data_IF_625278551135
#
_entry.id   IF_625278551135
#
_cell.length_a   1.000
_cell.length_b   1.000
_cell.length_c   1.000
_cell.angle_alpha   90.00
_cell.angle_beta   90.00
_cell.angle_gamma   90.00
#
_symmetry.space_group_name_H-M   'P 1'
#
loop_
_entity.id
_entity.type
_entity.pdbx_description
1 polymer ?
#
# COMPACT_ATOMS: atom_id res chain seq x y z
N UNK A 1 12.51 -9.90 24.29
CA UNK A 1 11.42 -9.67 24.31
C UNK A 1 11.04 -9.48 21.73
N UNK A 2 12.25 -9.55 21.69
CA UNK A 2 11.98 -9.15 19.92
C UNK A 2 11.85 -10.64 19.67
N UNK A 3 12.43 -11.74 19.70
CA UNK A 3 12.59 -13.23 19.05
C UNK A 3 10.93 -13.27 18.71
N UNK A 4 9.83 -13.34 19.99
CA UNK A 4 7.91 -13.65 19.62
C UNK A 4 7.69 -12.88 18.21
N UNK A 5 8.28 -12.00 17.99
CA UNK A 5 7.55 -10.93 16.65
C UNK A 5 7.93 -10.81 15.27
N UNK A 6 9.12 -11.64 15.39
CA UNK A 6 9.64 -12.15 13.82
C UNK A 6 8.76 -12.77 13.12
N UNK A 7 7.84 -13.80 13.44
CA UNK A 7 7.25 -14.53 12.84
C UNK A 7 6.04 -13.65 12.40
N UNK A 8 5.87 -12.59 12.62
CA UNK A 8 4.50 -11.52 12.07
C UNK A 8 5.24 -10.77 11.00
N UNK A 9 6.23 -10.89 10.75
CA UNK A 9 7.27 -10.00 9.54
C UNK A 9 6.73 -11.21 8.15
N UNK A 10 7.02 -12.48 8.62
CA UNK A 10 7.09 -13.25 6.87
C UNK A 10 6.03 -12.78 6.34
N UNK A 11 4.67 -12.75 6.35
CA UNK A 11 3.38 -12.28 5.04
C UNK A 11 3.80 -11.43 4.79
N UNK A 12 3.51 -9.87 5.55
CA UNK A 12 4.14 -8.79 5.18
C UNK A 12 5.25 -8.95 4.53
N UNK A 13 6.47 -9.28 4.49
CA UNK A 13 7.44 -9.16 3.73
C UNK A 13 7.05 -10.76 2.06
N UNK A 14 6.86 -10.98 2.20
CA UNK A 14 6.61 -11.84 1.21
C UNK A 14 5.30 -11.25 0.21
N UNK A 15 4.37 -10.39 0.91
CA UNK A 15 3.07 -9.70 0.47
C UNK A 15 4.35 -8.08 -0.08
N UNK A 16 5.29 -7.68 0.23
CA UNK A 16 5.93 -6.44 -0.20
C UNK A 16 6.76 -6.94 -1.67
N UNK A 17 7.24 -8.09 -1.53
CA UNK A 17 8.27 -8.81 -2.52
C UNK A 17 7.32 -9.44 -3.83
N UNK A 18 6.13 -9.67 -3.65
CA UNK A 18 4.41 -9.89 -4.53
C UNK A 18 4.44 -8.71 -5.28
N UNK A 19 3.99 -7.96 -4.24
CA UNK A 19 3.37 -6.58 -4.72
C UNK A 19 4.56 -5.76 -5.71
N UNK A 20 5.92 -6.02 -5.28
CA UNK A 20 6.62 -5.42 -6.17
C UNK A 20 7.13 -5.94 -7.70
N UNK A 21 7.10 -7.60 -7.32
CA UNK A 21 7.17 -8.43 -8.56
C UNK A 21 6.06 -8.81 -9.36
N UNK A 22 4.31 -8.44 -9.15
CA UNK A 22 3.52 -8.06 -9.70
C UNK A 22 2.50 -7.10 -10.43
N UNK A 23 3.70 -5.82 -9.65
CA UNK A 23 3.67 -4.58 -10.16
C UNK A 23 4.69 -4.49 -11.72
N UNK A 24 5.18 -5.58 -11.89
CA UNK A 24 6.25 -5.65 -13.54
C UNK A 24 5.29 -6.28 -14.37
N UNK A 25 4.17 -6.98 -13.95
CA UNK A 25 2.99 -7.34 -14.90
C UNK A 25 1.83 -7.53 -15.08
N UNK A 26 1.09 -7.13 -14.06
CA UNK A 26 0.18 -7.08 -14.05
C UNK A 26 -0.43 -5.00 -13.41
N UNK A 27 -0.22 -4.23 -14.67
CA UNK A 27 -0.19 -3.02 -15.22
C UNK A 27 -1.41 -2.95 -15.55
N UNK A 28 -2.46 -2.33 -14.83
CA UNK A 28 -3.84 -1.53 -14.93
C UNK A 28 -3.61 0.05 -15.49
N UNK A 29 -3.78 -0.01 -16.65
CA UNK A 29 -3.22 0.98 -17.13
C UNK A 29 -4.39 2.09 -16.66
N UNK A 30 -5.50 1.85 -16.55
CA UNK A 30 -6.52 2.74 -16.07
C UNK A 30 -6.78 3.37 -14.89
N UNK A 31 -6.40 2.51 -14.08
CA UNK A 31 -6.97 2.68 -12.60
C UNK A 31 -5.51 3.62 -12.21
N UNK A 32 -4.12 2.97 -12.61
CA UNK A 32 -3.01 3.58 -12.06
C UNK A 32 -2.53 4.67 -13.09
N UNK A 33 -2.67 5.08 -14.03
CA UNK A 33 -2.96 6.09 -15.08
C UNK A 33 -3.63 7.34 -14.69
N UNK A 34 -4.46 6.91 -14.11
CA UNK A 34 -5.82 7.94 -13.02
C UNK A 34 -5.49 8.50 -12.06
N UNK A 35 -4.77 7.37 -11.20
CA UNK A 35 -4.03 8.11 -9.84
C UNK A 35 -2.72 8.72 -10.30
N UNK A 36 -1.94 8.52 -11.43
CA UNK A 36 -0.56 9.16 -11.37
C UNK A 36 -1.06 10.36 -11.99
N UNK A 37 -1.75 11.21 -13.01
CA UNK A 37 -2.81 11.87 -13.26
C UNK A 37 -3.13 12.21 -12.39
N UNK A 38 -3.89 12.07 -11.33
CA UNK A 38 -4.67 13.45 -10.54
C UNK A 38 -3.59 13.64 -9.98
N UNK A 39 -2.41 13.12 -9.43
CA UNK A 39 -1.47 13.42 -8.64
C UNK A 39 -0.15 14.04 -9.08
N UNK A 40 -0.53 14.12 -10.63
CA UNK A 40 0.61 15.34 -11.45
C UNK A 40 -0.41 16.46 -11.59
N UNK A 41 -1.21 16.78 -11.89
CA UNK A 41 -2.97 17.47 -11.86
C UNK A 41 -2.23 18.32 -10.56
N UNK A 42 -2.33 17.58 -9.45
CA UNK A 42 -1.82 18.33 -8.06
C UNK A 42 -0.62 19.11 -8.19
N UNK A 43 -0.08 18.52 -8.11
CA UNK A 43 1.48 18.90 -8.62
C UNK A 43 1.76 20.19 -9.33
N UNK A 44 0.47 20.34 -10.33
CA UNK A 44 0.41 21.58 -11.29
C UNK A 44 -0.29 22.83 -10.97
N UNK A 45 -0.64 22.77 -9.71
CA UNK A 45 -1.51 23.41 -9.09
C UNK A 45 -2.96 23.26 -9.31
N UNK A 46 -3.14 22.22 -9.49
CA UNK A 46 -5.07 22.12 -10.35
C UNK A 46 -5.47 22.09 -8.87
N UNK A 47 -7.50 22.43 -8.84
CA UNK A 47 -7.37 22.87 -7.83
C UNK A 47 -8.44 21.17 -7.77
N UNK A 48 -8.79 20.23 -6.50
CA UNK A 48 -9.02 19.51 -6.08
C UNK A 48 -10.62 19.30 -6.11
N UNK A 49 -11.23 18.55 -6.73
CA UNK A 49 -13.30 18.47 -7.27
C UNK A 49 -13.76 19.67 -8.01
N UNK A 50 -12.79 20.87 -8.08
CA UNK A 50 -13.04 21.58 -9.78
C UNK A 50 -12.40 21.39 -10.55
N UNK A 51 -11.37 20.94 -10.63
CA UNK A 51 -10.60 20.33 -11.62
C UNK A 51 -10.25 19.11 -11.70
N UNK A 52 -9.87 18.37 -10.69
CA UNK A 52 -8.98 17.12 -10.76
C UNK A 52 -10.53 16.47 -10.29
N UNK A 53 -10.78 14.98 -11.09
CA UNK A 53 -12.13 14.29 -10.55
C UNK A 53 -11.34 13.18 -9.61
N UNK A 54 -11.63 13.34 -8.32
CA UNK A 54 -10.84 12.57 -7.09
C UNK A 54 -12.02 11.03 -6.83
N UNK A 55 -12.08 10.76 -7.65
CA UNK A 55 -12.33 8.85 -7.55
C UNK A 55 -12.08 8.32 -5.64
N UNK A 56 -10.88 8.54 -5.80
CA UNK A 56 -10.30 7.35 -4.21
C UNK A 56 -10.18 8.66 -3.07
N UNK A 57 -10.50 9.77 -3.02
CA UNK A 57 -10.25 11.29 -2.25
C UNK A 57 -9.14 11.82 -2.13
N UNK A 58 -9.02 13.27 -1.66
CA UNK A 58 -8.08 13.95 -1.86
C UNK A 58 -6.81 13.85 -1.13
N UNK A 59 -6.90 12.84 -0.02
CA UNK A 59 -5.83 12.79 0.88
C UNK A 59 -4.69 11.34 0.30
N UNK A 60 -5.07 10.85 -0.40
CA UNK A 60 -4.58 9.65 -1.58
C UNK A 60 -3.54 10.26 -2.53
N UNK A 61 -4.28 11.68 -3.63
CA UNK A 61 -4.03 11.99 -4.08
C UNK A 61 -2.85 12.89 -3.81
N UNK A 62 -2.94 13.53 -2.57
CA UNK A 62 -1.67 14.43 -1.55
C UNK A 62 -0.53 13.45 -1.48
N UNK A 63 -0.59 11.97 -1.21
CA UNK A 63 0.15 11.54 -0.51
C UNK A 63 1.24 10.95 -2.23
N UNK A 64 0.48 10.18 -3.13
CA UNK A 64 0.35 10.19 -4.28
C UNK A 64 1.37 11.31 -4.64
N UNK A 65 0.77 11.93 -4.73
CA UNK A 65 1.67 13.68 -5.40
C UNK A 65 3.30 14.17 -4.55
N UNK A 66 3.36 13.85 -3.38
CA UNK A 66 4.90 14.03 -2.61
C UNK A 66 5.38 12.76 -2.77
N UNK A 67 5.11 11.57 -3.21
CA UNK A 67 5.84 10.25 -3.49
C UNK A 67 6.46 10.50 -5.16
N UNK A 68 5.76 11.19 -6.07
CA UNK A 68 5.92 11.54 -7.11
C UNK A 68 6.67 12.48 -7.28
N UNK A 69 6.81 13.58 -6.53
CA UNK A 69 7.95 14.74 -5.92
C UNK A 69 9.29 14.16 -5.80
N UNK A 70 9.12 13.31 -4.60
CA UNK A 70 10.47 12.93 -4.36
C UNK A 70 11.00 11.78 -4.85
N UNK A 71 10.23 10.82 -6.28
CA UNK A 71 10.53 10.13 -7.01
C UNK A 71 10.61 10.51 -8.40
N UNK A 72 11.08 11.76 -8.69
CA UNK A 72 11.59 12.11 -10.31
C UNK A 72 9.60 11.33 -11.15
N UNK A 73 8.70 12.17 -10.79
CA UNK A 73 7.46 11.88 -11.00
C UNK A 73 7.54 10.09 -11.76
N UNK A 74 7.62 9.31 -11.06
CA UNK A 74 7.89 7.87 -11.48
C UNK A 74 7.02 7.06 -11.44
N UNK A 75 6.00 6.36 -12.01
CA UNK A 75 4.74 5.66 -12.02
C UNK A 75 5.28 4.50 -10.67
N UNK A 76 6.18 3.90 -10.85
CA UNK A 76 6.74 2.93 -10.14
C UNK A 76 7.03 3.08 -8.65
N UNK A 77 7.46 4.18 -8.40
CA UNK A 77 7.19 4.85 -6.89
C UNK A 77 5.96 4.98 -6.32
N UNK A 78 4.66 5.02 -7.02
CA UNK A 78 3.36 4.54 -6.48
C UNK A 78 3.10 3.33 -6.31
N UNK A 79 3.63 2.27 -7.20
CA UNK A 79 3.39 1.14 -7.52
C UNK A 79 4.04 0.24 -5.87
N UNK A 80 5.66 1.10 -5.72
CA UNK A 80 6.32 0.67 -5.06
C UNK A 80 5.89 0.95 -2.76
N UNK A 81 5.11 2.12 -3.37
CA UNK A 81 4.11 2.84 -1.51
C UNK A 81 3.27 2.34 -1.60
N UNK A 82 2.49 1.62 -2.38
CA UNK A 82 1.27 0.82 -1.98
C UNK A 82 2.02 -0.73 -1.09
N UNK A 83 2.44 -0.88 -2.39
CA UNK A 83 3.01 -2.57 -1.45
C UNK A 83 3.88 -1.85 -0.35
N UNK A 84 4.43 -1.00 0.23
CA UNK A 84 4.93 -0.74 1.73
C UNK A 84 3.50 -0.80 2.63
N UNK A 85 2.57 0.27 2.12
CA UNK A 85 1.37 0.50 2.96
C UNK A 85 0.82 -0.81 3.34
N UNK A 86 0.51 -1.69 2.05
CA UNK A 86 -0.39 -2.80 1.75
C UNK A 86 0.55 -4.12 2.95
N UNK A 87 1.89 -3.84 3.08
CA UNK A 87 2.86 -4.42 3.78
C UNK A 87 2.89 -3.72 5.53
N UNK A 88 2.86 -2.97 5.74
CA UNK A 88 2.57 -2.58 6.81
C UNK A 88 1.20 -2.90 7.23
N UNK A 89 0.46 -2.43 6.88
CA UNK A 89 -1.00 -2.78 6.91
C UNK A 89 -1.41 -4.30 7.85
N UNK A 90 -0.59 -5.33 6.92
CA UNK A 90 -1.00 -6.47 7.00
C UNK A 90 -0.04 -6.67 8.75
N UNK A 91 1.32 -6.28 8.98
CA UNK A 91 2.06 -6.49 10.21
C UNK A 91 1.03 -5.31 11.48
N UNK A 92 0.67 -4.69 11.17
CA UNK A 92 -0.37 -4.38 12.31
C UNK A 92 -1.41 -4.56 12.48
N UNK A 93 -2.33 -5.49 11.88
CA UNK A 93 -3.45 -6.58 11.40
C UNK A 93 -2.66 -7.75 12.87
N UNK A 94 -1.48 -8.32 12.59
CA UNK A 94 -1.10 -9.15 13.11
C UNK A 94 -0.92 -8.79 14.54
N UNK A 95 -0.37 -7.46 14.96
CA UNK A 95 0.19 -7.12 16.25
C UNK A 95 -0.78 -6.85 17.08
N UNK A 96 -1.89 -6.18 16.69
CA UNK A 96 -3.46 -5.88 16.78
C UNK A 96 -3.84 -7.27 17.11
N UNK A 97 -4.30 -8.19 16.81
CA UNK A 97 -4.40 -9.52 16.72
C UNK A 97 -4.02 -10.31 18.06
N UNK A 98 -2.68 -9.99 17.75
CA UNK A 98 -1.73 -10.62 18.94
C UNK A 98 -1.62 -10.18 20.32
N UNK A 99 -1.86 -8.58 20.22
CA UNK A 99 -2.06 -7.93 21.42
C UNK A 99 -3.33 -8.38 22.02
N UNK A 100 -4.66 -8.57 21.46
CA UNK A 100 -6.32 -8.89 21.98
C UNK A 100 -6.38 -10.12 22.30
N UNK A 101 -5.27 -10.67 21.69
CA UNK A 101 -6.11 -13.04 21.55
C UNK A 101 -4.53 -13.41 22.90
N UNK A 102 -3.60 -12.50 22.42
CA UNK A 102 -2.15 -13.33 23.70
C UNK A 102 -2.08 -14.25 22.91
N UNK A 103 -2.53 -15.24 21.67
CA UNK A 103 -1.75 -15.94 21.00
C UNK A 103 -1.33 -15.41 19.35
N UNK A 104 0.11 -16.14 19.45
CA UNK A 104 0.48 -16.30 17.82
C UNK A 104 -0.44 -16.94 16.74
N UNK A 105 -0.92 -17.91 16.83
CA UNK A 105 -1.68 -18.67 16.12
C UNK A 105 -2.90 -17.89 15.09
N UNK A 106 -3.28 -17.19 16.08
CA UNK A 106 -4.65 -16.23 15.70
C UNK A 106 -4.05 -14.81 14.54
N UNK A 107 -2.78 -14.63 15.38
CA UNK A 107 -2.70 -13.64 14.64
C UNK A 107 -1.47 -13.94 13.18
N UNK A 108 -0.97 -14.94 12.97
CA UNK A 108 -0.49 -15.30 12.02
C UNK A 108 -1.78 -15.63 10.59
N UNK A 109 -2.90 -16.30 11.58
CA UNK A 109 -4.41 -16.95 10.39
C UNK A 109 -4.72 -15.44 10.59
N UNK A 110 -4.48 -14.62 11.00
CA UNK A 110 -5.51 -13.10 10.42
C UNK A 110 -5.14 -12.51 9.36
N UNK A 111 -3.35 -12.94 9.63
CA UNK A 111 -2.37 -12.03 8.39
C UNK A 111 -2.82 -12.94 6.89
N UNK A 112 -3.00 -13.92 7.04
CA UNK A 112 -2.69 -15.38 5.99
C UNK A 112 -4.28 -15.08 5.63
N UNK A 113 -5.40 -14.99 6.41
CA UNK A 113 -6.36 -14.48 5.68
C UNK A 113 -6.67 -13.52 4.88
N UNK A 114 -6.10 -12.30 5.45
CA UNK A 114 -6.30 -10.78 4.39
C UNK A 114 -5.37 -11.09 3.15
N UNK A 115 -3.83 -11.86 3.48
CA UNK A 115 -2.96 -12.12 2.62
C UNK A 115 -3.59 -13.00 1.21
N UNK A 116 -4.20 -13.73 1.79
CA UNK A 116 -5.50 -14.51 0.31
C UNK A 116 -6.33 -13.73 0.00
N UNK A 117 -6.94 -12.89 0.63
CA UNK A 117 -8.27 -12.31 0.12
C UNK A 117 -8.01 -10.93 -0.49
N UNK A 118 -6.38 -10.32 -0.48
CA UNK A 118 -6.14 -9.51 -1.11
C UNK A 118 -4.62 -9.15 -1.67
N UNK A 119 -4.59 -10.59 -2.71
CA UNK A 119 -2.99 -11.11 -3.31
C UNK A 119 -2.89 -9.56 -3.94
#
# INVERSE_FOLDING_TARGET
MVKKNIYLLIFPIFSFIGGLWQNQYIYDGYHWGFIFSNALDLIEGKIPYKEIFLEYGILQTILNSIILVLFNKNVYSLLAFTSIIYAASLYLVGKITHKITSNILYSIFSVFIIFILYP
#
